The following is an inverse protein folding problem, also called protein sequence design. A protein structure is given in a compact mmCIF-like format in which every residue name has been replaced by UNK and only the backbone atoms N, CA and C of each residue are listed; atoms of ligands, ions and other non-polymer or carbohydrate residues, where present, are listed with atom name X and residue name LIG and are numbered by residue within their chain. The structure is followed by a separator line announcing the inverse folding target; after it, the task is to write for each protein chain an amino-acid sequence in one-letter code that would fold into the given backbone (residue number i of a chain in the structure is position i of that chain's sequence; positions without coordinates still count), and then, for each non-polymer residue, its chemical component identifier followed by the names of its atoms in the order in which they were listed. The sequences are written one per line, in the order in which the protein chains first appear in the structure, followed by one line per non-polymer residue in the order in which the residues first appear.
data_IF_027980505965
#
_entry.id   IF_027980505965
#
_cell.length_a   1.000
_cell.length_b   1.000
_cell.length_c   1.000
_cell.angle_alpha   90.00
_cell.angle_beta   90.00
_cell.angle_gamma   90.00
#
_symmetry.space_group_name_H-M   'P 1'
#
loop_
_entity.id
_entity.type
_entity.pdbx_description
1 polymer ?
#
# COMPACT_ATOMS: atom_id res chain seq x y z
N UNK A 1 -11.96 85.70 4.29
CA UNK A 1 -11.68 84.57 3.19
C UNK A 1 -11.49 83.43 4.08
N UNK A 2 -11.97 82.79 4.00
CA UNK A 2 -11.75 81.17 5.39
C UNK A 2 -11.74 80.56 4.27
N UNK A 3 -10.51 79.75 4.92
CA UNK A 3 -9.91 78.47 3.63
C UNK A 3 -10.28 77.42 4.24
N UNK A 4 -11.06 76.82 4.23
CA UNK A 4 -11.61 75.67 4.42
C UNK A 4 -10.85 74.49 4.08
N UNK A 5 -9.85 73.73 4.99
CA UNK A 5 -8.83 72.47 4.81
C UNK A 5 -9.90 70.75 4.25
N UNK A 6 -10.55 70.14 3.70
CA UNK A 6 -11.08 69.12 3.50
C UNK A 6 -9.84 68.00 3.91
N UNK A 7 -9.70 67.54 4.78
CA UNK A 7 -8.76 66.39 5.69
C UNK A 7 -10.01 65.41 4.89
N UNK A 8 -9.36 64.31 3.93
CA UNK A 8 -9.27 63.00 3.00
C UNK A 8 -8.42 62.17 3.86
N UNK A 9 -9.23 61.57 4.87
CA UNK A 9 -9.15 60.34 5.70
C UNK A 9 -8.82 59.14 4.36
N UNK A 10 -7.96 58.78 3.70
CA UNK A 10 -7.30 57.74 3.18
C UNK A 10 -7.40 56.29 4.41
N UNK A 11 -7.89 55.21 4.12
CA UNK A 11 -8.49 54.51 4.95
C UNK A 11 -7.52 52.80 4.54
N UNK A 12 -6.71 52.76 4.49
CA UNK A 12 -5.83 51.46 4.48
C UNK A 12 -6.60 50.14 4.80
N UNK A 13 -6.91 49.67 4.02
CA UNK A 13 -7.73 48.82 4.19
C UNK A 13 -6.71 47.42 3.99
N UNK A 14 -5.83 47.11 5.29
CA UNK A 14 -4.65 46.02 5.08
C UNK A 14 -5.80 44.91 5.00
N UNK A 15 -5.63 44.32 3.58
CA UNK A 15 -5.76 42.87 3.68
C UNK A 15 -5.00 41.95 4.77
N UNK A 16 -5.03 41.51 5.13
CA UNK A 16 -5.01 40.24 6.23
C UNK A 16 -5.14 38.96 5.05
N UNK A 17 -3.37 38.35 4.70
CA UNK A 17 -3.64 37.28 4.04
C UNK A 17 -4.57 35.99 4.97
N UNK A 18 -5.67 35.48 4.41
CA UNK A 18 -6.22 34.42 5.29
C UNK A 18 -4.97 33.41 4.49
N UNK A 19 -4.42 33.33 5.99
CA UNK A 19 -3.87 31.76 5.89
C UNK A 19 -4.80 31.13 5.55
N UNK A 20 -4.12 30.28 4.23
CA UNK A 20 -4.93 29.28 3.61
C UNK A 20 -4.83 28.17 4.73
N UNK A 21 -5.82 27.19 5.52
CA UNK A 21 -5.16 26.28 6.47
C UNK A 21 -3.95 25.10 5.65
N UNK A 22 -3.26 25.47 6.01
CA UNK A 22 -1.91 24.58 5.31
C UNK A 22 -2.72 23.13 5.77
N UNK A 23 -3.05 22.30 4.80
CA UNK A 23 -3.78 20.69 4.89
C UNK A 23 -2.19 19.93 6.05
N UNK A 24 -3.15 19.55 7.01
CA UNK A 24 -1.92 18.83 7.64
C UNK A 24 -1.39 17.78 6.77
N UNK A 25 0.14 17.44 6.17
CA UNK A 25 0.34 16.47 5.53
C UNK A 25 0.14 15.29 5.95
N UNK A 26 -0.45 14.03 5.39
CA UNK A 26 -0.36 12.75 6.18
C UNK A 26 0.42 12.03 5.13
N UNK A 27 0.68 11.07 5.69
CA UNK A 27 1.89 9.99 5.44
C UNK A 27 1.04 8.91 4.59
N UNK A 28 0.64 9.19 3.29
CA UNK A 28 0.16 8.68 2.94
C UNK A 28 0.92 7.54 1.09
N UNK A 29 0.91 6.49 1.34
CA UNK A 29 1.32 6.10 0.39
C UNK A 29 0.65 5.74 -1.43
N UNK A 30 0.99 5.29 -2.69
CA UNK A 30 0.04 5.06 -3.49
C UNK A 30 0.57 3.97 -4.22
N UNK A 31 0.02 2.74 -4.18
CA UNK A 31 0.44 1.74 -5.04
C UNK A 31 0.57 2.07 -6.73
N UNK A 32 1.33 1.76 -7.10
CA UNK A 32 1.63 2.31 -8.81
C UNK A 32 0.90 1.75 -9.36
N UNK A 33 -0.52 0.71 -9.27
CA UNK A 33 -0.49 -0.59 -10.09
C UNK A 33 -1.72 0.54 -10.58
N UNK A 34 -2.43 1.38 -9.12
CA UNK A 34 -3.12 2.94 -9.85
C UNK A 34 -2.91 3.59 -10.31
N UNK A 35 -1.99 3.50 -11.08
CA UNK A 35 -1.56 4.58 -12.25
C UNK A 35 -1.24 3.41 -13.61
N UNK A 36 -1.14 2.27 -13.53
CA UNK A 36 -0.31 1.40 -14.77
C UNK A 36 -0.45 1.86 -15.98
N UNK A 37 -1.85 2.34 -16.53
CA UNK A 37 -3.03 2.39 -17.68
C UNK A 37 -1.78 4.13 -18.24
N UNK A 38 -1.52 5.14 -17.39
CA UNK A 38 -0.44 6.02 -17.68
C UNK A 38 0.94 5.41 -17.99
N UNK A 39 1.57 4.35 -17.05
CA UNK A 39 2.66 3.96 -17.48
C UNK A 39 2.80 3.18 -19.02
N UNK A 40 1.74 2.15 -19.20
CA UNK A 40 1.32 1.19 -20.04
C UNK A 40 1.43 2.31 -21.39
N UNK A 41 0.50 3.13 -21.47
CA UNK A 41 0.33 4.26 -22.80
C UNK A 41 1.76 5.24 -22.71
N UNK A 42 2.69 4.96 -22.36
CA UNK A 42 4.16 5.52 -22.57
C UNK A 42 4.40 6.66 -21.82
N UNK A 43 3.50 6.97 -20.52
CA UNK A 43 3.92 8.20 -20.05
C UNK A 43 5.26 8.16 -19.41
N UNK A 44 6.08 9.07 -19.15
CA UNK A 44 7.52 8.48 -18.68
C UNK A 44 7.60 8.69 -17.42
N UNK A 45 7.59 7.20 -16.60
CA UNK A 45 7.45 7.54 -15.01
C UNK A 45 8.07 8.79 -14.21
N UNK A 46 8.98 9.25 -14.22
CA UNK A 46 9.61 10.28 -14.12
C UNK A 46 8.32 11.42 -13.73
N UNK A 47 7.61 11.55 -14.98
CA UNK A 47 6.42 12.56 -14.58
C UNK A 47 5.26 11.83 -14.25
N UNK A 48 5.25 10.92 -14.25
CA UNK A 48 4.05 10.07 -13.13
C UNK A 48 4.29 10.48 -11.81
N UNK A 49 5.59 10.15 -11.03
CA UNK A 49 5.94 10.27 -9.84
C UNK A 49 6.47 11.48 -9.51
N UNK A 50 5.99 12.54 -10.17
CA UNK A 50 6.56 14.28 -10.02
C UNK A 50 4.96 14.74 -9.37
N UNK A 51 3.46 13.78 -10.89
CA UNK A 51 2.92 14.40 -10.78
C UNK A 51 2.27 13.92 -9.50
N UNK A 52 2.20 13.09 -8.54
CA UNK A 52 2.13 12.08 -7.86
C UNK A 52 2.20 12.76 -6.29
N UNK A 53 3.46 13.69 -6.74
CA UNK A 53 4.02 14.02 -5.49
C UNK A 53 3.48 15.66 -5.38
N UNK A 54 3.21 16.03 -6.31
CA UNK A 54 2.38 17.36 -6.46
C UNK A 54 1.22 17.58 -6.22
N UNK A 55 0.32 15.98 -6.29
CA UNK A 55 -1.03 15.54 -5.57
C UNK A 55 -0.88 16.01 -4.00
N UNK A 56 0.00 15.16 -3.68
CA UNK A 56 0.34 15.24 -1.77
C UNK A 56 0.68 13.77 -1.45
N UNK A 57 1.04 12.84 -2.28
CA UNK A 57 1.44 11.20 -1.90
C UNK A 57 3.08 11.72 -1.53
N UNK A 58 2.90 10.71 -0.30
CA UNK A 58 4.48 10.77 0.62
C UNK A 58 5.14 9.88 0.25
N UNK A 59 4.76 8.81 -0.94
CA UNK A 59 5.39 7.71 -0.87
C UNK A 59 5.20 6.81 -1.91
N UNK A 60 5.63 5.50 -2.46
CA UNK A 60 5.07 4.77 -3.49
C UNK A 60 5.47 3.37 -3.23
N UNK A 61 4.04 2.39 -3.39
CA UNK A 61 4.75 0.99 -3.76
C UNK A 61 4.82 0.39 -5.14
N UNK A 62 6.01 -0.06 -5.53
CA UNK A 62 6.18 -0.54 -6.52
C UNK A 62 4.93 -1.22 -7.00
N UNK A 63 4.54 -1.84 -8.59
CA UNK A 63 3.72 -3.16 -8.72
C UNK A 63 4.16 -3.64 -10.11
N UNK A 64 5.47 -3.32 -10.42
CA UNK A 64 6.64 -3.50 -11.21
C UNK A 64 7.73 -4.68 -10.95
N UNK A 65 8.00 -5.66 -10.59
CA UNK A 65 9.52 -6.03 -10.59
C UNK A 65 9.54 -7.11 -11.59
N UNK A 66 11.06 -6.88 -12.42
CA UNK A 66 11.06 -7.83 -13.25
C UNK A 66 12.76 -8.12 -13.10
N UNK A 67 13.17 -9.25 -13.22
CA UNK A 67 14.90 -9.70 -13.18
C UNK A 67 15.86 -8.73 -12.70
N UNK A 68 15.85 -8.81 -11.19
CA UNK A 68 16.09 -6.90 -10.37
C UNK A 68 16.01 -5.61 -10.96
N UNK A 69 14.92 -5.53 -11.64
CA UNK A 69 14.58 -4.14 -11.93
C UNK A 69 13.42 -3.91 -12.07
N UNK A 70 12.88 -2.45 -11.45
CA UNK A 70 11.86 -2.18 -11.31
C UNK A 70 11.33 -0.60 -12.98
N UNK A 71 10.45 -1.34 -13.11
CA UNK A 71 9.83 0.24 -14.31
C UNK A 71 10.93 -0.65 -15.44
N UNK A 72 11.74 -1.35 -15.35
CA UNK A 72 13.30 -1.20 -16.65
C UNK A 72 14.21 -0.66 -15.74
N UNK A 73 14.09 0.14 -14.73
CA UNK A 73 15.63 0.20 -13.73
C UNK A 73 16.39 -0.08 -12.93
N UNK A 74 17.14 0.18 -12.68
CA UNK A 74 18.44 -0.50 -11.69
C UNK A 74 17.49 -0.21 -10.55
N UNK A 75 17.34 -1.04 -9.33
CA UNK A 75 17.22 -0.37 -8.23
C UNK A 75 17.76 0.92 -7.50
N UNK A 76 18.79 1.65 -8.18
CA UNK A 76 19.56 2.68 -7.52
C UNK A 76 18.53 4.10 -8.37
N UNK A 77 18.58 3.76 -9.54
CA UNK A 77 17.81 4.27 -10.24
C UNK A 77 16.62 4.82 -10.04
N UNK A 78 15.66 3.75 -10.04
CA UNK A 78 14.03 3.81 -9.55
C UNK A 78 14.12 4.28 -8.22
N UNK A 79 14.65 4.09 -6.85
CA UNK A 79 15.71 4.61 -5.87
C UNK A 79 15.21 6.19 -6.14
N UNK A 80 16.37 6.08 -7.09
CA UNK A 80 16.76 8.33 -7.15
C UNK A 80 15.43 8.65 -7.68
N UNK A 81 14.95 8.20 -9.09
CA UNK A 81 14.01 8.86 -9.54
C UNK A 81 12.61 9.08 -8.79
N UNK A 82 12.19 8.33 -7.55
CA UNK A 82 11.30 8.26 -6.54
C UNK A 82 11.88 9.26 -5.77
N UNK A 83 12.60 9.64 -5.50
CA UNK A 83 13.66 10.82 -4.47
C UNK A 83 13.61 11.87 -5.18
N UNK A 84 13.98 12.17 -6.40
CA UNK A 84 13.72 13.44 -7.00
C UNK A 84 12.81 13.69 -7.61
N UNK A 85 11.95 12.94 -7.39
CA UNK A 85 10.14 13.54 -7.38
C UNK A 85 9.74 14.04 -5.84
N UNK A 86 10.38 13.39 -4.65
CA UNK A 86 9.89 14.27 -3.46
C UNK A 86 9.24 12.76 -2.61
N UNK A 87 9.39 11.69 -2.74
CA UNK A 87 8.73 11.04 -2.14
C UNK A 87 10.12 9.73 -1.82
N UNK A 88 9.24 8.61 -1.26
CA UNK A 88 10.11 7.94 -0.69
C UNK A 88 9.59 6.17 -1.21
N UNK A 89 10.74 5.44 -1.37
CA UNK A 89 9.75 3.91 -1.67
C UNK A 89 9.62 2.79 -0.52
N UNK A 90 8.48 3.33 -0.42
CA UNK A 90 7.93 2.31 0.51
C UNK A 90 7.96 0.69 0.39
N UNK A 91 8.09 0.03 -0.40
CA UNK A 91 7.32 -1.70 -0.72
C UNK A 91 7.36 -1.61 -2.17
N UNK A 92 7.27 -3.00 -2.48
CA UNK A 92 6.87 -3.21 -3.87
C UNK A 92 5.71 -4.75 -3.69
N UNK A 93 5.20 -5.05 -4.41
CA UNK A 93 4.27 -6.17 -5.18
C UNK A 93 5.42 -6.96 -5.66
N UNK A 94 5.39 -7.99 -5.04
CA UNK A 94 6.33 -9.18 -5.49
C UNK A 94 6.14 -10.44 -5.24
N UNK A 95 6.34 -10.94 -6.59
CA UNK A 95 5.95 -12.60 -6.17
C UNK A 95 6.42 -13.68 -6.81
N UNK A 96 6.89 -15.14 -6.67
CA UNK A 96 7.18 -15.88 -7.12
C UNK A 96 6.30 -17.05 -6.38
N UNK A 97 5.77 -17.61 -7.25
CA UNK A 97 4.93 -18.67 -7.53
C UNK A 97 6.01 -20.49 -7.19
N UNK A 98 5.31 -21.21 -6.12
CA UNK A 98 6.00 -22.53 -6.60
C UNK A 98 5.99 -23.44 -8.06
N UNK A 99 6.82 -23.98 -8.51
CA UNK A 99 6.78 -24.46 -9.64
C UNK A 99 6.21 -26.39 -9.04
N UNK A 100 5.67 -27.07 -9.90
CA UNK A 100 5.06 -28.26 -9.40
C UNK A 100 5.98 -29.15 -8.98
N UNK A 101 7.72 -29.16 -9.16
CA UNK A 101 8.42 -30.10 -8.87
C UNK A 101 8.81 -29.50 -7.33
N UNK A 102 8.25 -28.32 -7.05
CA UNK A 102 8.92 -27.62 -5.27
C UNK A 102 7.83 -28.02 -4.78
N UNK A 103 6.43 -27.95 -5.52
CA UNK A 103 5.24 -28.45 -4.66
C UNK A 103 5.09 -29.66 -4.33
N UNK A 104 5.61 -30.61 -5.63
CA UNK A 104 5.36 -32.34 -5.37
C UNK A 104 6.77 -32.27 -4.12
N UNK A 105 7.94 -32.07 -3.97
CA UNK A 105 9.13 -32.47 -3.25
C UNK A 105 9.04 -31.65 -1.86
N UNK A 106 8.23 -30.59 -1.63
CA UNK A 106 8.63 -29.62 -0.44
C UNK A 106 10.06 -28.96 -0.59
N UNK A 107 10.74 -28.98 -1.28
CA UNK A 107 11.93 -28.19 -1.77
C UNK A 107 11.83 -26.78 -2.40
N UNK A 108 11.93 -25.94 -1.95
CA UNK A 108 11.81 -24.95 -2.15
C UNK A 108 13.27 -24.18 -2.61
N UNK A 109 14.26 -24.73 -2.54
CA UNK A 109 15.52 -24.25 -3.01
C UNK A 109 16.22 -23.18 -4.07
N UNK A 110 15.17 -23.60 -5.10
CA UNK A 110 15.10 -22.88 -6.09
C UNK A 110 14.55 -21.55 -6.03
N UNK A 111 13.29 -21.50 -5.76
CA UNK A 111 12.14 -20.30 -5.32
C UNK A 111 13.41 -19.10 -4.72
N UNK A 112 13.90 -19.66 -3.39
CA UNK A 112 14.44 -19.60 -2.37
C UNK A 112 15.20 -18.70 -2.97
N UNK A 113 16.47 -19.12 -3.63
CA UNK A 113 17.49 -18.73 -4.16
C UNK A 113 16.93 -17.17 -5.54
N UNK A 114 16.17 -17.28 -6.27
CA UNK A 114 15.26 -16.22 -6.45
C UNK A 114 14.92 -14.84 -5.64
N UNK A 115 14.29 -15.80 -4.15
CA UNK A 115 14.16 -14.84 -3.46
C UNK A 115 15.16 -13.93 -2.87
N UNK A 116 16.34 -14.72 -3.00
CA UNK A 116 17.71 -13.83 -2.41
C UNK A 116 17.88 -12.84 -2.89
N UNK A 117 17.80 -12.90 -4.51
CA UNK A 117 18.47 -12.05 -5.23
C UNK A 117 17.26 -10.68 -5.26
N UNK A 118 16.01 -11.30 -5.24
CA UNK A 118 14.99 -10.18 -5.31
C UNK A 118 14.94 -9.39 -4.10
N UNK A 119 15.04 -9.55 -3.37
CA UNK A 119 15.54 -8.90 -1.69
C UNK A 119 16.53 -8.19 -1.93
N UNK A 120 17.54 -8.41 -2.25
CA UNK A 120 19.05 -7.62 -2.70
C UNK A 120 18.40 -6.50 -3.76
N UNK A 121 17.71 -6.32 -4.20
CA UNK A 121 17.26 -5.32 -5.33
C UNK A 121 16.36 -4.64 -3.99
N UNK A 122 15.22 -5.23 -3.83
CA UNK A 122 14.45 -4.52 -2.75
C UNK A 122 15.19 -3.86 -1.80
N UNK A 123 16.18 -3.90 -1.38
CA UNK A 123 17.08 -3.68 -0.53
C UNK A 123 17.82 -2.03 -1.37
N UNK A 124 18.25 -2.65 -1.81
CA UNK A 124 19.08 -1.84 -2.66
C UNK A 124 18.30 -0.51 -3.86
N UNK A 125 16.69 -0.45 -3.85
CA UNK A 125 16.07 0.57 -3.82
C UNK A 125 15.43 1.06 -2.67
N UNK A 126 15.77 0.66 -1.88
CA UNK A 126 15.19 1.05 -0.26
C UNK A 126 14.26 0.76 0.31
N UNK A 127 13.56 -0.23 -0.12
CA UNK A 127 12.27 -0.70 0.15
C UNK A 127 12.53 -0.86 1.69
N UNK A 128 11.30 -1.04 2.64
CA UNK A 128 11.23 -1.87 4.26
C UNK A 128 10.17 -2.82 3.86
N UNK A 129 9.40 -3.03 2.83
CA UNK A 129 8.67 -4.52 2.94
C UNK A 129 8.62 -4.52 1.69
N UNK A 130 8.40 -6.21 1.25
CA UNK A 130 8.08 -6.89 0.08
C UNK A 130 6.77 -7.67 0.28
N UNK A 131 6.05 -7.33 -0.46
CA UNK A 131 4.74 -7.90 -0.44
C UNK A 131 3.74 -8.62 -1.29
N UNK A 132 3.83 -10.12 -1.09
CA UNK A 132 3.32 -10.89 -2.21
C UNK A 132 1.39 -10.76 -2.44
N UNK A 133 1.64 -10.49 -3.56
CA UNK A 133 0.00 -10.07 -3.51
C UNK A 133 -1.15 -10.62 -4.00
N UNK A 134 -0.73 -11.74 -3.44
CA UNK A 134 -1.39 -13.19 -3.78
C UNK A 134 -1.28 -14.59 -4.12
N UNK A 135 -1.69 -15.89 -3.82
CA UNK A 135 -1.68 -17.18 -4.47
C UNK A 135 -2.74 -17.17 -4.75
N UNK A 136 -3.08 -18.52 -5.69
CA UNK A 136 -4.62 -19.02 -5.87
C UNK A 136 -4.93 -19.82 -4.86
N UNK A 137 -6.31 -20.28 -4.60
CA UNK A 137 -6.67 -21.00 -3.30
C UNK A 137 -6.24 -22.08 -3.57
N UNK A 138 -5.20 -22.60 -2.43
CA UNK A 138 -4.29 -24.22 -2.78
C UNK A 138 -5.68 -25.22 -2.77
N UNK A 139 -5.46 -26.30 -3.00
CA UNK A 139 -6.15 -27.30 -3.67
C UNK A 139 -6.59 -28.33 -2.03
N UNK A 140 -5.16 -28.33 -1.65
CA UNK A 140 -5.29 -29.37 -0.48
C UNK A 140 -4.84 -28.33 0.91
N UNK A 141 -4.89 -28.49 2.17
CA UNK A 141 -4.52 -28.26 3.51
C UNK A 141 -2.87 -28.64 3.45
N UNK A 142 -2.21 -29.55 3.03
CA UNK A 142 -1.40 -29.95 2.59
C UNK A 142 -0.86 -28.75 1.79
N UNK A 143 -0.85 -28.55 1.00
CA UNK A 143 -0.21 -27.48 -0.17
C UNK A 143 -0.20 -26.10 0.70
N UNK A 144 -1.72 -26.21 1.19
CA UNK A 144 -1.93 -24.41 2.28
C UNK A 144 -0.51 -24.18 2.94
N UNK A 145 -0.69 -25.49 4.33
CA UNK A 145 0.71 -25.13 4.41
C UNK A 145 2.43 -25.21 4.43
N UNK A 146 2.26 -25.85 3.47
CA UNK A 146 3.53 -25.64 2.48
C UNK A 146 4.11 -24.39 1.77
N UNK A 147 2.54 -23.04 1.65
CA UNK A 147 2.90 -21.90 1.55
C UNK A 147 3.05 -21.04 2.51
N UNK A 148 2.24 -21.68 3.81
CA UNK A 148 2.70 -21.06 4.93
C UNK A 148 4.30 -21.15 5.27
N UNK A 149 4.70 -22.08 5.23
CA UNK A 149 6.00 -22.64 5.66
C UNK A 149 6.99 -21.84 4.05
N UNK A 150 7.03 -21.68 3.22
CA UNK A 150 7.67 -20.96 2.27
C UNK A 150 7.20 -19.44 2.53
N UNK A 151 6.34 -18.72 2.81
CA UNK A 151 6.23 -17.51 3.26
C UNK A 151 7.18 -17.42 4.58
N UNK A 152 7.49 -18.05 5.71
CA UNK A 152 8.34 -18.24 6.68
C UNK A 152 9.52 -17.74 6.29
N UNK A 153 10.38 -18.82 5.34
CA UNK A 153 11.28 -18.90 4.89
C UNK A 153 11.95 -17.74 4.30
N UNK A 154 10.73 -17.40 3.06
CA UNK A 154 10.91 -15.66 2.29
C UNK A 154 11.28 -14.69 3.82
N UNK A 155 9.98 -14.61 4.83
CA UNK A 155 10.20 -13.59 5.58
C UNK A 155 11.35 -13.95 6.70
N UNK A 156 11.85 -14.77 6.87
CA UNK A 156 13.22 -14.96 7.57
C UNK A 156 14.22 -14.67 7.09
N UNK A 157 14.21 -14.65 5.62
CA UNK A 157 15.42 -14.02 4.73
C UNK A 157 14.86 -12.69 4.77
N UNK A 158 14.52 -12.25 4.17
CA UNK A 158 13.62 -10.52 4.26
C UNK A 158 14.42 -9.62 5.61
N UNK A 159 13.89 -10.67 7.04
CA UNK A 159 14.47 -9.78 8.19
C UNK A 159 15.72 -10.01 8.18
N UNK A 160 16.36 -11.05 8.02
CA UNK A 160 17.55 -10.99 7.91
C UNK A 160 18.59 -10.13 7.03
N UNK A 161 18.23 -9.26 5.97
CA UNK A 161 18.35 -7.95 5.41
C UNK A 161 17.96 -6.91 5.69
N UNK A 162 17.26 -6.90 6.89
CA UNK A 162 16.62 -5.63 7.58
C UNK A 162 15.48 -5.19 7.19
N UNK A 163 14.58 -5.90 6.46
CA UNK A 163 13.53 -5.81 5.46
C UNK A 163 12.16 -7.07 5.94
N UNK A 164 11.01 -6.68 6.20
CA UNK A 164 9.86 -7.34 5.82
C UNK A 164 9.01 -8.06 4.75
N UNK A 165 8.78 -8.99 5.18
CA UNK A 165 7.97 -9.55 4.04
C UNK A 165 6.36 -9.92 4.46
N UNK A 166 5.45 -9.70 3.36
CA UNK A 166 4.10 -9.77 4.17
C UNK A 166 3.25 -10.36 3.38
N UNK A 167 2.09 -10.42 2.96
CA UNK A 167 0.84 -11.35 2.34
C UNK A 167 -0.23 -10.11 1.93
N UNK A 168 -0.63 -9.84 0.72
CA UNK A 168 -1.81 -9.00 0.43
C UNK A 168 -2.96 -10.09 -0.24
N UNK A 169 -4.06 -9.40 0.76
CA UNK A 169 -5.21 -10.47 0.74
C UNK A 169 -6.27 -10.10 -0.68
N UNK A 170 -7.00 -10.62 -1.33
CA UNK A 170 -8.22 -10.55 -2.03
C UNK A 170 -9.61 -11.36 -1.59
N UNK A 171 -10.46 -11.24 -2.30
CA UNK A 171 -11.68 -11.89 -1.65
C UNK A 171 -11.31 -13.32 -1.52
N UNK A 172 -10.80 -13.78 -2.25
CA UNK A 172 -10.63 -15.18 -2.36
C UNK A 172 -10.06 -16.13 -1.39
N UNK A 173 -8.91 -15.49 -0.71
CA UNK A 173 -8.49 -15.88 0.40
C UNK A 173 -9.75 -16.01 1.76
N UNK A 174 -10.39 -15.46 1.49
CA UNK A 174 -12.07 -16.03 2.37
C UNK A 174 -12.18 -17.04 2.45
N UNK A 175 -12.55 -17.76 1.55
CA UNK A 175 -13.09 -19.48 1.00
C UNK A 175 -12.29 -20.30 2.00
N UNK A 176 -12.93 -21.60 2.34
CA UNK A 176 -12.41 -22.62 2.95
C UNK A 176 -11.52 -23.57 1.82
N UNK A 177 -10.32 -23.95 2.09
CA UNK A 177 -9.75 -24.92 1.95
C UNK A 177 -10.18 -26.27 1.70
N UNK A 178 -10.34 -27.13 1.27
CA UNK A 178 -10.97 -28.83 1.59
C UNK A 178 -12.23 -28.57 2.02
N UNK A 179 -13.06 -27.33 2.48
CA UNK A 179 -14.12 -26.89 3.67
C UNK A 179 -13.61 -27.29 4.87
N UNK A 180 -12.38 -26.94 5.11
CA UNK A 180 -11.93 -27.30 6.67
C UNK A 180 -11.62 -25.43 7.01
N UNK A 181 -11.07 -25.18 6.86
CA UNK A 181 -9.98 -23.77 7.03
C UNK A 181 -10.56 -22.04 5.67
N UNK A 182 -10.81 -21.81 6.28
CA UNK A 182 -11.00 -20.22 5.98
C UNK A 182 -9.14 -19.72 5.63
N UNK A 183 -8.97 -19.47 4.07
CA UNK A 183 -7.52 -19.62 3.19
C UNK A 183 -7.15 -18.09 4.60
N UNK A 184 -7.37 -17.04 4.64
CA UNK A 184 -6.35 -15.86 5.02
C UNK A 184 -6.03 -17.03 6.20
N UNK A 185 -7.01 -17.09 7.51
CA UNK A 185 -6.86 -17.39 9.31
C UNK A 185 -6.02 -18.52 9.24
N UNK A 186 -5.88 -19.65 7.66
CA UNK A 186 -5.05 -20.43 8.23
C UNK A 186 -3.60 -20.16 7.68
N UNK A 187 -3.42 -19.02 6.95
CA UNK A 187 -2.21 -17.94 6.59
C UNK A 187 -1.62 -17.27 8.10
N UNK A 188 -2.70 -17.00 8.74
CA UNK A 188 -2.69 -15.75 9.56
C UNK A 188 -2.10 -16.74 11.32
N UNK A 189 -2.60 -17.41 11.27
CA UNK A 189 -2.24 -18.91 12.09
C UNK A 189 -1.35 -19.66 12.24
N UNK A 190 -0.83 -19.82 10.97
CA UNK A 190 0.41 -20.55 10.47
C UNK A 190 1.68 -20.25 9.75
N UNK A 191 1.66 -18.65 9.81
CA UNK A 191 2.73 -17.71 9.91
C UNK A 191 3.37 -17.47 10.87
N UNK A 192 4.85 -17.31 11.04
CA UNK A 192 5.29 -16.32 11.65
C UNK A 192 5.26 -15.06 12.10
N UNK A 193 4.51 -14.64 13.08
CA UNK A 193 4.62 -13.04 13.25
C UNK A 193 6.18 -12.23 13.15
N UNK A 194 6.85 -12.72 13.52
CA UNK A 194 7.71 -11.92 13.50
C UNK A 194 8.50 -11.78 12.06
N UNK A 195 8.29 -12.63 11.01
CA UNK A 195 8.19 -13.21 9.50
C UNK A 195 7.49 -12.54 8.67
N UNK A 196 6.41 -12.74 9.12
CA UNK A 196 5.06 -12.37 7.98
C UNK A 196 4.03 -11.60 8.59
N UNK A 197 4.10 -10.38 7.48
CA UNK A 197 3.01 -9.66 8.19
C UNK A 197 1.77 -9.81 7.03
N UNK A 198 0.81 -9.41 7.53
CA UNK A 198 -0.31 -9.05 6.29
C UNK A 198 -0.87 -7.94 6.12
N UNK A 199 -0.59 -7.67 5.03
CA UNK A 199 -1.10 -5.79 3.80
C UNK A 199 -2.80 -6.36 3.49
N UNK A 200 -3.46 -5.72 4.75
CA UNK A 200 -5.43 -5.96 4.34
C UNK A 200 -5.40 -5.17 3.17
N UNK A 201 -6.25 -5.77 2.51
CA UNK A 201 -6.86 -5.11 1.68
C UNK A 201 -8.28 -4.66 1.75
N UNK A 202 -8.67 -3.81 2.69
CA UNK A 202 -10.21 -3.02 3.66
C UNK A 202 -11.32 -3.21 1.79
N UNK A 203 -11.27 -3.05 1.05
CA UNK A 203 -11.93 -3.48 0.10
C UNK A 203 -12.26 -4.87 -0.06
N UNK A 204 -11.59 -5.86 0.09
CA UNK A 204 -11.18 -7.19 -0.80
C UNK A 204 -11.72 -7.77 0.22
N UNK A 205 -11.65 -7.42 1.60
CA UNK A 205 -12.30 -8.26 2.77
C UNK A 205 -14.09 -7.72 3.02
N UNK A 206 -14.07 -6.84 2.34
CA UNK A 206 -15.74 -6.64 2.39
C UNK A 206 -16.07 -7.05 1.21
N UNK A 207 -15.50 -7.46 0.34
CA UNK A 207 -15.88 -8.33 -0.75
C UNK A 207 -16.33 -9.98 -0.69
N UNK A 208 -15.04 -10.14 0.41
CA UNK A 208 -14.73 -11.68 0.78
C UNK A 208 -15.71 -11.89 1.88
N UNK A 209 -17.06 -10.47 1.81
CA UNK A 209 -17.73 -10.96 3.03
C UNK A 209 -17.72 -11.31 4.43
N UNK A 210 -16.52 -10.41 4.78
CA UNK A 210 -15.89 -10.36 6.50
C UNK A 210 -15.66 -8.81 6.69
N UNK A 211 -15.62 -8.57 7.74
CA UNK A 211 -15.37 -7.21 8.36
C UNK A 211 -13.77 -6.98 8.60
N UNK A 212 -13.08 -5.84 8.52
CA UNK A 212 -11.80 -5.40 8.44
C UNK A 212 -11.50 -5.38 10.15
N UNK A 213 -12.28 -5.08 10.89
CA UNK A 213 -12.52 -4.58 11.98
C UNK A 213 -12.48 -5.65 12.78
N UNK A 214 -13.27 -7.15 12.69
CA UNK A 214 -13.19 -8.55 13.18
C UNK A 214 -11.49 -8.68 13.14
N UNK A 215 -11.55 -8.63 12.17
CA UNK A 215 -10.40 -9.52 11.74
C UNK A 215 -8.92 -9.12 12.54
N UNK A 216 -8.75 -8.01 12.23
CA UNK A 216 -8.02 -6.86 13.45
C UNK A 216 -8.15 -7.09 15.14
N UNK A 217 -9.35 -7.36 15.23
CA UNK A 217 -9.40 -7.79 17.06
C UNK A 217 -9.21 -9.29 16.84
N UNK A 218 -9.55 -9.86 15.91
CA UNK A 218 -8.83 -11.38 16.27
C UNK A 218 -7.59 -11.98 16.30
N UNK A 219 -7.29 -10.83 15.03
CA UNK A 219 -5.70 -11.10 14.92
C UNK A 219 -4.88 -9.80 15.00
N UNK A 220 -4.81 -9.41 16.47
CA UNK A 220 -4.53 -7.98 16.85
C UNK A 220 -2.62 -7.88 16.60
N UNK A 221 -1.98 -6.82 16.17
CA UNK A 221 -0.51 -6.71 15.50
C UNK A 221 -0.16 -7.64 14.28
N UNK A 222 -0.83 -7.99 13.45
CA UNK A 222 -0.64 -8.57 12.01
C UNK A 222 -0.82 -7.94 10.85
N UNK A 223 -1.46 -6.95 11.08
CA UNK A 223 -2.10 -5.51 10.21
C UNK A 223 -0.95 -4.21 9.68
N UNK A 224 0.61 -4.82 9.12
CA UNK A 224 1.50 -3.65 9.51
C UNK A 224 1.24 -2.46 8.40
N UNK A 225 0.27 -2.59 7.33
CA UNK A 225 0.11 -2.28 5.94
C UNK A 225 -1.57 -2.41 5.62
N UNK A 226 -1.93 -0.82 5.72
CA UNK A 226 -3.04 -1.75 4.64
C UNK A 226 -3.49 -0.98 3.18
N UNK A 227 -3.68 -1.49 2.53
CA UNK A 227 -4.24 -1.09 1.25
C UNK A 227 -5.43 -0.05 1.74
N UNK A 228 -5.60 0.53 1.41
CA UNK A 228 -6.87 1.36 1.48
C UNK A 228 -7.22 2.11 0.27
N UNK A 229 -8.66 0.73 -0.40
CA UNK A 229 -8.70 0.56 -1.79
C UNK A 229 -10.52 0.58 -1.23
N UNK A 230 -11.26 1.36 -2.31
CA UNK A 230 -13.07 0.82 -2.70
C UNK A 230 -13.49 0.72 -4.17
N UNK A 231 -14.30 0.60 -4.42
CA UNK A 231 -14.89 -0.13 -6.01
C UNK A 231 -14.35 0.88 -7.18
N UNK A 232 -14.11 2.06 -6.91
CA UNK A 232 -13.08 3.05 -7.64
C UNK A 232 -12.41 4.21 -6.67
N UNK A 233 -13.14 5.53 -6.64
CA UNK A 233 -12.41 6.40 -5.60
C UNK A 233 -13.02 6.03 -4.34
N UNK A 234 -11.89 6.08 -3.60
CA UNK A 234 -11.58 5.79 -2.18
C UNK A 234 -12.66 6.76 -1.51
N UNK A 235 -13.80 6.21 -1.36
CA UNK A 235 -14.90 7.25 -0.01
C UNK A 235 -16.01 7.34 -0.98
N UNK A 236 -16.40 6.64 -2.27
CA UNK A 236 -17.41 7.38 -3.03
C UNK A 236 -18.37 5.71 -2.98
N UNK A 237 -18.16 4.70 -3.00
CA UNK A 237 -19.17 3.92 -3.30
C UNK A 237 -19.96 3.35 -1.62
N UNK A 238 -19.68 4.07 -0.24
CA UNK A 238 -20.11 3.92 1.21
C UNK A 238 -20.60 2.46 1.24
N UNK A 239 -19.19 1.78 0.58
CA UNK A 239 -19.07 -0.05 1.34
C UNK A 239 -18.27 -0.27 2.04
N UNK A 240 -16.93 0.38 1.57
CA UNK A 240 -15.93 0.44 3.16
C UNK A 240 -16.22 1.15 4.05
N UNK A 241 -15.99 0.79 5.16
CA UNK A 241 -16.69 1.18 6.79
C UNK A 241 -14.99 2.26 7.32
N UNK A 242 -14.46 2.94 6.21
CA UNK A 242 -12.93 3.84 6.41
C UNK A 242 -13.01 4.30 8.20
N UNK A 243 -14.28 4.98 8.70
CA UNK A 243 -14.07 5.41 9.92
C UNK A 243 -13.45 4.14 10.89
N UNK A 244 -14.54 3.39 10.64
CA UNK A 244 -14.33 2.23 11.47
C UNK A 244 -13.00 1.70 11.55
N UNK A 245 -12.61 1.20 10.49
CA UNK A 245 -11.30 0.92 10.08
C UNK A 245 -9.84 1.74 10.69
N UNK A 246 -9.68 2.85 10.65
CA UNK A 246 -8.52 3.93 10.44
C UNK A 246 -8.90 4.10 12.54
N UNK A 247 -10.24 4.29 13.10
CA UNK A 247 -10.14 3.96 14.74
C UNK A 247 -9.47 2.85 15.24
N UNK A 248 -10.06 1.69 14.54
CA UNK A 248 -9.15 0.12 14.93
C UNK A 248 -7.92 0.18 14.43
N UNK A 249 -7.26 1.19 13.77
CA UNK A 249 -5.63 0.89 13.12
C UNK A 249 -4.56 0.44 14.18
N UNK A 250 -4.57 1.03 15.78
CA UNK A 250 -3.67 0.57 16.54
C UNK A 250 -3.71 -0.71 16.87
N UNK A 251 -5.20 -1.24 17.27
CA UNK A 251 -5.13 -2.87 16.82
C UNK A 251 -4.85 -3.69 15.98
N UNK A 252 -5.06 -3.08 15.19
CA UNK A 252 -4.36 -3.79 13.51
C UNK A 252 -3.00 -4.54 13.90
N UNK A 253 -2.10 -3.12 14.02
CA UNK A 253 -0.70 -2.87 14.31
C UNK A 253 -0.37 -2.19 13.33
N UNK A 254 -1.39 -1.03 12.67
CA UNK A 254 -0.87 -0.45 11.05
C UNK A 254 -0.03 0.40 11.44
N UNK A 255 1.20 0.59 10.62
CA UNK A 255 2.41 1.35 10.15
C UNK A 255 2.28 2.14 9.21
N UNK A 256 2.00 1.77 7.99
CA UNK A 256 1.23 2.23 7.11
C UNK A 256 0.33 2.17 6.04
N UNK A 257 -0.26 3.19 5.53
CA UNK A 257 -1.54 3.27 4.67
C UNK A 257 -0.92 3.37 3.13
N UNK A 258 -1.38 2.29 2.22
CA UNK A 258 -0.90 2.35 0.90
C UNK A 258 -2.62 2.85 -0.11
N UNK A 259 -2.80 4.13 -0.37
CA UNK A 259 -3.81 3.83 -1.47
C UNK A 259 -3.69 3.34 -2.86
N UNK A 260 -5.04 3.12 -3.01
CA UNK A 260 -4.81 2.10 -4.48
C UNK A 260 -6.86 2.35 -4.95
N UNK A 261 -6.25 2.13 -6.17
CA UNK A 261 -7.45 2.62 -6.82
C UNK A 261 -6.89 1.94 -7.99
N UNK A 262 -8.31 0.86 -8.64
CA UNK A 262 -8.33 -0.27 -9.81
C UNK A 262 -9.40 0.40 -11.04
N UNK A 263 -10.29 0.76 -10.37
CA UNK A 263 -11.49 0.98 -11.37
C UNK A 263 -11.24 2.78 -11.07
N UNK A 264 -11.82 3.13 -12.22
CA UNK A 264 -12.15 4.78 -12.23
C UNK A 264 -13.19 5.41 -12.74
N UNK A 265 -14.14 6.42 -12.21
CA UNK A 265 -14.79 6.68 -12.59
C UNK A 265 -14.58 8.00 -13.92
N UNK A 266 -13.41 8.79 -13.44
CA UNK A 266 -13.08 9.80 -14.35
C UNK A 266 -12.00 9.54 -14.81
N UNK A 267 -10.97 10.35 -14.94
CA UNK A 267 -9.30 10.25 -15.68
C UNK A 267 -8.71 9.86 -14.44
N UNK A 268 -7.84 8.89 -14.88
CA UNK A 268 -7.36 8.12 -14.13
C UNK A 268 -6.15 9.03 -12.84
N UNK A 269 -5.36 10.23 -13.52
CA UNK A 269 -5.30 11.14 -12.46
C UNK A 269 -6.28 12.39 -11.58
N UNK A 270 -7.40 12.22 -11.80
CA UNK A 270 -8.09 13.24 -11.54
C UNK A 270 -8.81 11.90 -10.26
N UNK A 271 -8.86 10.60 -10.47
CA UNK A 271 -9.51 9.47 -9.78
C UNK A 271 -8.05 9.21 -8.73
N UNK A 272 -6.98 9.57 -9.01
CA UNK A 272 -6.12 9.27 -7.73
C UNK A 272 -5.75 9.95 -6.82
N UNK A 273 -6.35 11.59 -7.46
CA UNK A 273 -6.32 13.39 -7.26
C UNK A 273 -7.48 13.04 -5.77
N UNK A 274 -8.40 12.75 -6.32
CA UNK A 274 -9.87 12.76 -5.75
C UNK A 274 -9.93 11.73 -3.96
N UNK A 275 -9.44 10.73 -4.64
CA UNK A 275 -9.49 9.55 -3.45
C UNK A 275 -7.80 9.70 -2.40
N UNK A 276 -7.05 10.69 -3.08
CA UNK A 276 -6.43 11.36 -1.89
C UNK A 276 -6.77 12.36 -0.93
N UNK A 277 -7.56 13.44 -1.99
CA UNK A 277 -7.83 14.71 -1.03
C UNK A 277 -9.25 13.68 0.29
N UNK A 278 -10.19 12.64 -0.22
CA UNK A 278 -11.04 12.31 0.51
C UNK A 278 -9.86 11.64 1.77
N UNK A 279 -8.66 11.35 1.54
CA UNK A 279 -8.05 10.65 2.86
C UNK A 279 -7.51 11.76 3.64
N UNK A 280 -6.62 12.90 3.22
CA UNK A 280 -6.38 14.33 3.76
C UNK A 280 -7.56 14.95 4.32
N UNK A 281 -8.79 14.96 3.99
CA UNK A 281 -10.03 15.25 4.50
C UNK A 281 -10.45 14.60 5.60
N UNK A 282 -10.08 13.74 5.60
CA UNK A 282 -10.94 12.40 6.85
C UNK A 282 -10.56 12.93 8.06
N UNK A 283 -11.14 13.04 8.85
CA UNK A 283 -10.63 13.04 10.05
C UNK A 283 -10.54 12.42 11.39
N UNK A 284 -10.58 10.78 10.85
CA UNK A 284 -9.92 9.71 11.32
C UNK A 284 -8.62 9.16 10.39
N UNK A 285 -8.60 9.64 9.71
CA UNK A 285 -6.90 9.60 8.89
C UNK A 285 -5.94 10.29 9.48
N UNK A 286 -5.33 9.43 10.32
CA UNK A 286 -3.93 10.20 11.20
C UNK A 286 -2.82 10.71 10.42
N UNK A 287 -2.29 11.97 11.17
CA UNK A 287 -1.22 12.43 9.84
C UNK A 287 0.05 11.46 9.86
N UNK A 288 0.46 10.38 10.55
CA UNK A 288 1.62 9.26 10.93
C UNK A 288 0.87 8.20 11.63
N UNK A 289 0.82 6.62 11.08
CA UNK A 289 1.09 5.69 11.78
C UNK A 289 2.22 5.11 12.05
N UNK A 290 3.49 5.63 11.65
CA UNK A 290 4.74 4.82 11.85
C UNK A 290 5.51 5.30 13.26
N UNK A 291 4.71 6.34 14.23
CA UNK A 291 5.40 6.65 15.18
C UNK A 291 4.87 6.62 16.65
#
# INVERSE_FOLDING_TARGET
MKTNYLLILFALLLAIPQAADAKKQKDIAIHLYSVRDLINNGTALHVVLKNLAQMGYTSIEAANYDNGKFYGKTPEEFKNAVEKAGMKVLSSHCSRGLSDKEVASGDFSESLKWWDQSIAAHKAAGMKYIVNPGIGVPKTMKEMKMYCDYFNEIGKRCQQNGMKFGYHNHAHEFQKVENQAVMLDYMIENTNPEYVFFQMDVYWIVRGQHSPVDYFNKYPGRFTVLHIKDDKEIGDSGMVGFDAIFRNAKVAGVKHIVAEIEGYSCPVEESVKKSLDYLLDAPFVKASYSK
#
